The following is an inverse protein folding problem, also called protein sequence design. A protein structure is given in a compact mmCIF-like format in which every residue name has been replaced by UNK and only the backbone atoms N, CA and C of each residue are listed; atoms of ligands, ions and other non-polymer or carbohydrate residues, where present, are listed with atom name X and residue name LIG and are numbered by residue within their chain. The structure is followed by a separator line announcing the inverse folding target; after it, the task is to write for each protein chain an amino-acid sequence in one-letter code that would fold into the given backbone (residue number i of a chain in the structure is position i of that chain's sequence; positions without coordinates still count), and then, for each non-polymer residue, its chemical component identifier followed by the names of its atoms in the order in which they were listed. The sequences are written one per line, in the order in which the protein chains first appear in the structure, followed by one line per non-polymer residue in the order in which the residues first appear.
data_IF_853831947573
#
_entry.id   IF_853831947573
#
_cell.length_a   1.000
_cell.length_b   1.000
_cell.length_c   1.000
_cell.angle_alpha   90.00
_cell.angle_beta   90.00
_cell.angle_gamma   90.00
#
_symmetry.space_group_name_H-M   'P 1'
#
loop_
_entity.id
_entity.type
_entity.pdbx_description
1 polymer ?
#
# COMPACT_ATOMS: atom_id res chain seq x y z
N UNK A 1 -26.84 41.79 54.65
CA UNK A 1 -26.80 40.61 54.44
C UNK A 1 -26.40 40.01 53.02
N UNK A 2 -25.43 40.12 52.43
CA UNK A 2 -25.06 39.53 50.92
C UNK A 2 -25.29 37.92 50.86
N UNK A 3 -25.55 37.85 49.81
CA UNK A 3 -25.35 36.72 48.77
C UNK A 3 -25.01 37.03 47.96
N UNK A 4 -23.72 36.11 47.55
CA UNK A 4 -23.34 36.05 46.23
C UNK A 4 -23.73 34.15 45.76
N UNK A 5 -23.08 34.21 44.42
CA UNK A 5 -22.56 32.96 44.12
C UNK A 5 -23.55 31.95 43.25
N UNK A 6 -23.60 31.99 41.93
CA UNK A 6 -23.18 30.77 41.53
C UNK A 6 -22.84 30.76 39.74
N UNK A 7 -21.80 30.79 39.55
CA UNK A 7 -20.83 30.10 38.31
C UNK A 7 -21.53 29.05 38.04
N UNK A 8 -21.63 28.59 36.40
CA UNK A 8 -21.89 27.58 36.18
C UNK A 8 -21.52 27.12 34.55
N UNK A 9 -20.19 27.18 34.34
CA UNK A 9 -19.09 26.53 33.00
C UNK A 9 -20.08 25.56 32.45
N UNK A 10 -20.75 25.97 30.75
CA UNK A 10 -20.67 25.24 29.96
C UNK A 10 -19.41 25.40 28.80
N UNK A 11 -17.96 25.33 28.92
CA UNK A 11 -17.59 25.48 27.84
C UNK A 11 -16.33 23.95 27.41
N UNK A 12 -16.56 22.91 27.71
CA UNK A 12 -15.81 21.79 27.88
C UNK A 12 -16.32 20.93 26.52
N UNK A 13 -17.36 21.13 25.66
CA UNK A 13 -18.19 20.28 25.13
C UNK A 13 -17.25 20.96 23.22
N UNK A 14 -16.87 21.99 22.83
CA UNK A 14 -16.53 22.06 21.67
C UNK A 14 -14.92 21.91 20.83
N UNK A 15 -14.12 21.66 21.80
CA UNK A 15 -12.36 21.02 21.36
C UNK A 15 -12.78 19.65 20.48
N UNK A 16 -13.55 18.63 20.92
CA UNK A 16 -13.67 17.14 20.51
C UNK A 16 -14.15 17.43 18.63
N UNK A 17 -15.18 18.17 18.78
CA UNK A 17 -16.15 18.13 17.69
C UNK A 17 -15.35 19.20 16.58
N UNK A 18 -14.12 19.79 16.37
CA UNK A 18 -13.09 20.35 15.81
C UNK A 18 -12.25 19.10 15.44
N UNK A 19 -11.50 18.36 16.47
CA UNK A 19 -10.21 17.50 16.19
C UNK A 19 -10.91 16.49 14.82
N UNK A 20 -12.72 15.44 15.43
CA UNK A 20 -12.97 14.87 14.83
C UNK A 20 -13.24 14.92 13.06
N UNK A 21 -13.42 16.30 12.95
CA UNK A 21 -13.57 17.11 11.82
C UNK A 21 -11.95 17.46 11.21
N UNK A 22 -11.44 17.54 11.64
CA UNK A 22 -9.71 17.76 11.14
C UNK A 22 -9.30 16.13 10.90
N UNK A 23 -9.40 15.37 11.55
CA UNK A 23 -9.10 13.54 11.34
C UNK A 23 -10.14 13.49 10.32
N UNK A 24 -11.42 13.42 9.82
CA UNK A 24 -11.65 13.42 9.28
C UNK A 24 -11.46 13.89 7.77
N UNK A 25 -10.84 14.86 7.67
CA UNK A 25 -10.46 15.58 6.83
C UNK A 25 -9.15 14.88 6.16
N UNK A 26 -8.50 14.53 7.29
CA UNK A 26 -6.78 14.09 7.06
C UNK A 26 -7.39 12.60 6.27
N UNK A 27 -8.09 12.14 6.82
CA UNK A 27 -8.30 10.69 6.59
C UNK A 27 -8.98 10.40 5.01
N UNK A 28 -9.55 11.67 4.27
CA UNK A 28 -10.49 11.93 3.57
C UNK A 28 -9.13 11.93 2.40
N UNK A 29 -8.40 13.08 3.14
CA UNK A 29 -7.20 13.77 2.27
C UNK A 29 -6.47 12.37 1.77
N UNK A 30 -5.70 11.86 2.26
CA UNK A 30 -5.16 10.03 2.13
C UNK A 30 -5.80 9.21 1.35
N UNK A 31 -7.32 9.26 1.74
CA UNK A 31 -8.01 8.83 0.61
C UNK A 31 -7.94 9.35 -0.91
N UNK A 32 -7.87 10.70 -0.80
CA UNK A 32 -7.84 11.65 -2.35
C UNK A 32 -6.50 11.36 -2.96
N UNK A 33 -5.01 11.25 -1.78
CA UNK A 33 -3.94 11.48 -2.78
C UNK A 33 -3.63 10.53 -3.74
N UNK A 34 -3.96 8.97 -4.15
CA UNK A 34 -3.54 8.36 -4.47
C UNK A 34 -4.86 8.27 -5.75
N UNK A 35 -5.58 9.44 -5.81
CA UNK A 35 -6.91 10.09 -6.57
C UNK A 35 -6.25 11.00 -7.58
N UNK A 36 -5.54 11.53 -7.30
CA UNK A 36 -5.24 13.39 -7.85
C UNK A 36 -4.25 12.48 -9.17
N UNK A 37 -4.43 13.51 -10.03
CA UNK A 37 -3.78 13.35 -11.45
C UNK A 37 -2.48 13.53 -11.63
N UNK A 38 -1.16 14.36 -10.41
CA UNK A 38 -0.63 14.19 -10.19
C UNK A 38 0.63 12.90 -10.08
N UNK A 39 -0.29 12.34 -8.49
CA UNK A 39 0.48 11.27 -8.16
C UNK A 39 0.02 9.94 -9.07
N UNK A 40 -0.63 10.05 -10.18
CA UNK A 40 -1.17 9.12 -10.39
C UNK A 40 -0.30 9.23 -12.05
N UNK A 41 0.19 10.27 -12.55
CA UNK A 41 1.30 10.58 -13.25
C UNK A 41 2.52 10.28 -12.75
N UNK A 42 2.93 10.43 -11.90
CA UNK A 42 3.85 9.89 -11.42
C UNK A 42 4.18 9.10 -10.92
N UNK A 43 3.43 8.19 -10.97
CA UNK A 43 3.01 6.08 -10.96
C UNK A 43 3.18 5.32 -12.40
N UNK A 44 2.28 6.13 -13.29
CA UNK A 44 2.75 5.71 -14.21
C UNK A 44 4.19 5.85 -14.91
N UNK A 45 4.64 6.60 -15.07
CA UNK A 45 6.01 7.19 -15.34
C UNK A 45 7.08 5.97 -14.90
N UNK A 46 7.09 5.95 -13.03
CA UNK A 46 8.00 4.66 -12.47
C UNK A 46 7.24 3.57 -13.21
N UNK A 47 6.44 3.51 -13.38
CA UNK A 47 5.81 2.14 -13.69
C UNK A 47 6.27 1.95 -14.80
N UNK A 48 6.31 2.67 -16.34
CA UNK A 48 6.66 2.07 -17.19
C UNK A 48 8.46 2.20 -17.07
N UNK A 49 8.99 2.99 -16.63
CA UNK A 49 10.70 2.82 -15.70
C UNK A 49 10.95 1.33 -15.62
N UNK A 50 9.94 0.79 -14.77
CA UNK A 50 10.30 -0.56 -13.91
C UNK A 50 10.28 -1.54 -14.35
N UNK A 51 9.12 -1.37 -15.81
CA UNK A 51 8.57 -2.16 -16.37
C UNK A 51 9.62 -2.37 -18.12
N UNK A 52 10.27 -1.64 -18.11
CA UNK A 52 11.26 -1.60 -19.20
C UNK A 52 12.53 -2.09 -18.38
N UNK A 53 12.89 -2.00 -17.51
CA UNK A 53 13.81 -2.44 -16.34
C UNK A 53 13.47 -4.80 -16.24
N UNK A 54 12.37 -4.60 -16.14
CA UNK A 54 12.25 -5.95 -16.17
C UNK A 54 12.67 -6.45 -17.45
N UNK A 55 12.47 -6.15 -18.62
CA UNK A 55 12.06 -6.58 -20.04
C UNK A 55 13.12 -6.61 -20.35
N UNK A 56 14.32 -5.87 -20.28
CA UNK A 56 16.07 -5.93 -20.00
C UNK A 56 16.36 -6.72 -19.44
N UNK A 57 16.24 -6.75 -18.24
CA UNK A 57 16.74 -7.77 -17.28
C UNK A 57 16.23 -9.53 -17.73
N UNK A 58 15.27 -9.82 -18.72
CA UNK A 58 14.66 -10.66 -19.00
C UNK A 58 14.77 -11.18 -20.32
N UNK A 59 16.50 -11.13 -21.00
CA UNK A 59 17.14 -12.10 -22.50
C UNK A 59 16.47 -13.21 -22.51
N UNK A 60 15.90 -13.65 -23.81
CA UNK A 60 15.04 -15.00 -24.24
C UNK A 60 16.48 -16.02 -23.78
N UNK A 61 16.36 -17.00 -23.29
CA UNK A 61 17.75 -18.25 -23.55
C UNK A 61 16.07 -19.49 -23.33
N UNK A 62 16.18 -20.52 -24.09
CA UNK A 62 15.01 -21.38 -24.68
C UNK A 62 14.34 -22.43 -23.72
N UNK A 63 14.20 -21.42 -22.58
CA UNK A 63 13.29 -22.35 -21.28
C UNK A 63 12.05 -21.83 -20.83
N UNK A 64 11.14 -21.57 -21.83
CA UNK A 64 9.92 -20.87 -21.82
C UNK A 64 8.92 -20.76 -20.44
N UNK A 65 8.75 -21.83 -20.58
CA UNK A 65 7.90 -22.03 -19.06
C UNK A 65 8.30 -21.72 -17.44
N UNK A 66 9.39 -22.23 -17.73
CA UNK A 66 10.05 -21.58 -15.88
C UNK A 66 10.23 -19.96 -15.82
N UNK A 67 10.30 -19.27 -17.11
CA UNK A 67 10.79 -17.82 -17.27
C UNK A 67 9.33 -17.03 -17.10
N UNK A 68 8.29 -17.57 -17.52
CA UNK A 68 6.90 -17.11 -17.78
C UNK A 68 6.53 -16.81 -16.28
N UNK A 69 6.69 -17.77 -15.36
CA UNK A 69 6.36 -17.68 -13.78
C UNK A 69 7.16 -16.44 -12.69
N UNK A 70 8.73 -16.37 -13.71
CA UNK A 70 9.68 -15.89 -12.98
C UNK A 70 9.19 -14.42 -13.69
N UNK A 71 9.16 -13.94 -14.96
CA UNK A 71 9.04 -12.71 -15.61
C UNK A 71 7.53 -12.08 -14.72
N UNK A 72 6.52 -12.72 -14.98
CA UNK A 72 5.27 -12.23 -14.06
C UNK A 72 5.38 -12.46 -12.53
N UNK A 73 6.43 -12.44 -11.46
CA UNK A 73 6.55 -12.20 -10.35
C UNK A 73 7.36 -11.19 -10.45
N UNK A 74 8.27 -10.72 -11.71
CA UNK A 74 9.21 -9.65 -11.61
C UNK A 74 7.80 -8.44 -12.20
N UNK A 75 7.16 -8.73 -12.73
CA UNK A 75 6.22 -7.46 -13.24
C UNK A 75 5.67 -6.95 -12.21
N UNK A 76 4.98 -7.90 -10.96
CA UNK A 76 4.54 -7.64 -9.97
C UNK A 76 5.02 -7.05 -9.00
N UNK A 77 6.75 -7.89 -9.10
CA UNK A 77 7.62 -6.89 -7.81
C UNK A 77 7.82 -5.79 -8.50
N UNK A 78 8.08 -5.31 -9.40
CA UNK A 78 8.04 -3.53 -10.08
C UNK A 78 7.37 -2.60 -9.89
N UNK A 79 5.96 -3.46 -10.49
CA UNK A 79 4.62 -2.39 -9.84
C UNK A 79 4.36 -2.00 -8.50
N UNK A 80 4.37 -2.72 -7.38
CA UNK A 80 4.83 -2.79 -5.65
C UNK A 80 5.65 -1.94 -5.75
N UNK A 81 6.82 -2.16 -5.78
CA UNK A 81 8.45 -1.10 -5.71
C UNK A 81 7.97 0.18 -6.74
N UNK A 82 7.27 0.41 -8.06
CA UNK A 82 7.13 1.58 -8.40
C UNK A 82 5.84 2.36 -7.31
N UNK A 83 5.20 1.45 -7.23
CA UNK A 83 3.54 2.33 -5.63
C UNK A 83 4.51 2.67 -4.29
N UNK A 84 5.83 1.66 -4.23
CA UNK A 84 6.20 2.08 -3.26
C UNK A 84 6.65 3.34 -2.90
N UNK A 85 7.54 3.87 -4.25
CA UNK A 85 8.71 4.48 -4.31
C UNK A 85 7.85 6.24 -4.43
N UNK A 86 6.39 5.86 -5.56
CA UNK A 86 5.65 6.74 -5.42
C UNK A 86 4.88 7.38 -3.86
N UNK A 87 4.79 6.53 -3.30
CA UNK A 87 4.26 6.72 -1.73
C UNK A 87 5.75 7.21 -1.04
N UNK A 88 6.54 7.57 -1.30
CA UNK A 88 7.62 8.54 -0.87
C UNK A 88 8.54 7.81 0.42
N UNK A 89 8.32 6.32 0.55
CA UNK A 89 8.32 5.81 2.02
C UNK A 89 7.24 6.26 2.85
N UNK A 90 6.70 7.28 2.64
CA UNK A 90 6.23 8.15 4.18
C UNK A 90 4.92 6.97 4.97
N UNK A 91 4.27 5.92 4.24
CA UNK A 91 4.14 4.96 4.44
C UNK A 91 4.70 3.81 5.13
N UNK A 92 4.05 2.80 6.19
CA UNK A 92 4.66 2.05 6.53
C UNK A 92 4.74 0.82 5.80
N UNK A 93 3.18 0.73 4.98
CA UNK A 93 3.43 -0.37 3.78
C UNK A 93 4.29 -0.19 2.77
N UNK A 94 4.39 1.12 2.52
CA UNK A 94 5.53 1.35 1.52
C UNK A 94 6.97 1.61 1.62
N UNK A 95 7.37 1.51 3.04
CA UNK A 95 9.00 1.24 3.91
C UNK A 95 9.34 -0.25 3.94
N UNK A 96 8.33 -0.72 4.12
CA UNK A 96 7.74 -2.65 4.32
C UNK A 96 8.59 -3.24 2.84
N UNK A 97 7.57 -2.33 1.45
CA UNK A 97 7.79 -2.85 -0.04
C UNK A 97 9.87 -2.95 -0.68
N UNK A 98 9.62 -1.28 0.33
CA UNK A 98 11.63 -0.96 0.02
C UNK A 98 12.22 -1.91 0.38
N UNK A 99 12.16 -2.25 1.77
CA UNK A 99 13.20 -2.68 3.11
C UNK A 99 13.26 -4.50 2.79
N UNK A 100 12.01 -4.74 2.16
CA UNK A 100 12.61 -6.47 1.67
C UNK A 100 13.42 -7.17 0.76
N UNK A 101 14.23 -5.89 -0.01
CA UNK A 101 15.45 -5.91 -0.20
C UNK A 101 16.57 -6.39 0.76
N UNK A 102 16.44 -5.22 1.83
CA UNK A 102 17.58 -5.55 3.26
C UNK A 102 17.19 -6.56 3.83
N UNK A 103 15.89 -7.36 3.85
CA UNK A 103 15.67 -8.85 4.72
C UNK A 103 16.11 -9.97 3.82
N UNK A 104 15.93 -9.62 2.61
CA UNK A 104 16.89 -10.67 1.85
C UNK A 104 18.17 -11.12 2.00
N UNK A 105 18.93 -9.67 2.19
CA UNK A 105 20.56 -10.02 2.27
C UNK A 105 20.33 -10.10 3.58
N UNK A 106 19.63 -9.81 5.19
CA UNK A 106 19.55 -9.89 5.89
C UNK A 106 18.71 -11.34 6.79
N UNK A 107 18.17 -11.72 6.10
CA UNK A 107 17.72 -13.11 6.18
C UNK A 107 18.23 -14.48 6.68
N UNK A 108 19.87 -14.14 5.51
CA UNK A 108 20.76 -15.17 5.75
C UNK A 108 21.47 -15.06 6.88
N UNK A 109 21.61 -13.67 7.95
CA UNK A 109 22.32 -13.17 8.55
C UNK A 109 21.03 -12.97 9.88
N UNK A 110 19.88 -13.50 10.23
CA UNK A 110 19.42 -13.78 11.19
C UNK A 110 18.60 -15.64 11.38
N UNK A 111 19.69 -16.31 11.22
CA UNK A 111 19.46 -17.38 12.52
C UNK A 111 20.30 -16.97 13.58
N UNK A 112 19.89 -17.17 14.78
CA UNK A 112 20.19 -16.59 16.05
C UNK A 112 20.98 -15.23 16.44
N UNK A 113 19.55 -14.45 17.36
CA UNK A 113 20.15 -13.68 18.55
C UNK A 113 18.68 -13.81 19.41
N UNK A 114 18.71 -13.89 20.79
CA UNK A 114 17.86 -13.61 21.89
C UNK A 114 17.49 -12.73 22.40
N UNK A 115 16.14 -12.92 22.85
CA UNK A 115 15.02 -11.90 23.77
C UNK A 115 16.31 -10.83 24.15
N UNK A 116 15.87 -9.76 24.81
CA UNK A 116 16.12 -9.04 26.47
C UNK A 116 14.65 -9.26 26.87
N UNK A 117 14.87 -10.15 28.04
CA UNK A 117 14.09 -9.90 29.40
C UNK A 117 14.15 -8.68 29.76
N UNK A 118 13.11 -7.60 30.24
CA UNK A 118 13.38 -6.96 30.76
C UNK A 118 11.75 -5.63 30.99
N UNK A 119 11.21 -6.59 32.38
CA UNK A 119 9.92 -5.74 32.85
C UNK A 119 10.20 -4.33 33.38
N UNK A 120 9.33 -3.77 32.74
CA UNK A 120 9.17 -1.95 33.27
C UNK A 120 7.49 -1.46 32.86
N UNK A 121 6.60 -2.35 34.48
CA UNK A 121 5.00 -1.70 34.71
C UNK A 121 5.06 -0.20 34.44
N UNK A 122 3.81 -0.19 33.53
CA UNK A 122 3.25 1.17 33.51
C UNK A 122 1.40 0.81 33.35
N UNK A 123 0.56 1.60 34.10
CA UNK A 123 -0.77 1.21 33.74
C UNK A 123 -1.58 1.89 33.22
N UNK A 124 -1.89 2.05 31.80
CA UNK A 124 -2.21 2.67 31.48
C UNK A 124 -2.81 1.97 30.01
N UNK A 125 -4.52 2.74 30.28
CA UNK A 125 -5.62 2.29 29.52
C UNK A 125 -7.02 1.38 28.96
N UNK A 126 -7.38 0.98 30.23
CA UNK A 126 -8.52 0.67 30.07
C UNK A 126 -9.08 -0.61 28.62
N UNK A 127 -9.06 -1.85 29.11
CA UNK A 127 -8.84 -3.15 28.10
C UNK A 127 -10.45 -2.83 27.67
N UNK A 128 -10.98 -1.95 26.71
CA UNK A 128 -12.28 -2.16 25.99
C UNK A 128 -12.21 -3.88 25.19
N UNK A 129 -12.76 -4.79 26.15
CA UNK A 129 -12.94 -6.35 25.82
C UNK A 129 -13.65 -6.39 24.36
N UNK A 130 -12.02 -6.75 23.58
CA UNK A 130 -11.74 -6.60 22.16
C UNK A 130 -12.25 -7.75 21.96
N UNK A 131 -13.57 -8.20 21.29
CA UNK A 131 -13.78 -9.39 21.26
C UNK A 131 -12.92 -10.62 20.19
N UNK A 132 -12.86 -11.55 20.86
CA UNK A 132 -11.27 -12.69 19.99
C UNK A 132 -11.44 -12.76 18.35
N UNK A 133 -12.96 -12.46 18.24
CA UNK A 133 -13.50 -12.61 16.77
C UNK A 133 -12.34 -11.28 16.16
N UNK A 134 -12.79 -10.01 17.39
CA UNK A 134 -12.01 -9.12 16.74
C UNK A 134 -10.28 -8.89 16.01
N UNK A 135 -9.61 -9.40 16.96
CA UNK A 135 -8.66 -9.69 17.26
C UNK A 135 -8.21 -10.80 16.17
N UNK A 136 -8.90 -11.55 15.88
CA UNK A 136 -8.51 -12.40 15.18
C UNK A 136 -8.62 -11.74 13.60
N UNK A 137 -9.49 -11.05 13.47
CA UNK A 137 -9.90 -10.55 12.14
C UNK A 137 -8.84 -8.95 11.78
N UNK A 138 -8.47 -8.21 13.00
CA UNK A 138 -7.03 -7.67 13.15
C UNK A 138 -5.79 -8.13 12.85
N UNK A 139 -5.45 -9.48 13.06
CA UNK A 139 -4.27 -10.50 12.82
C UNK A 139 -4.66 -11.19 11.41
N UNK A 140 -5.55 -11.37 11.20
CA UNK A 140 -5.38 -11.27 9.59
C UNK A 140 -5.25 -10.07 8.61
N UNK A 141 -5.71 -9.01 9.06
CA UNK A 141 -5.95 -7.50 7.97
C UNK A 141 -4.36 -6.92 8.65
N UNK A 142 -3.62 -7.27 9.78
CA UNK A 142 -2.32 -7.17 9.47
C UNK A 142 -1.15 -8.13 9.31
N UNK A 143 -1.59 -8.76 8.20
CA UNK A 143 -0.85 -9.98 7.40
C UNK A 143 -0.94 -9.88 6.15
N UNK A 144 -2.53 -9.22 5.58
CA UNK A 144 -2.40 -8.49 4.28
C UNK A 144 -1.26 -7.50 4.21
N UNK A 145 -1.69 -6.59 4.80
CA UNK A 145 -1.00 -5.19 5.09
C UNK A 145 0.48 -5.32 4.79
N UNK A 146 1.36 -4.92 4.01
CA UNK A 146 2.85 -4.76 4.62
C UNK A 146 3.55 -4.23 5.30
N UNK A 147 4.30 -4.75 6.47
CA UNK A 147 4.72 -4.06 7.10
C UNK A 147 3.35 -3.96 9.04
N UNK A 148 2.61 -4.01 8.71
CA UNK A 148 1.13 -3.69 9.85
C UNK A 148 0.99 -5.24 10.68
N UNK A 149 2.38 -5.89 10.97
CA UNK A 149 2.21 -7.21 11.45
C UNK A 149 2.25 -6.70 13.12
N UNK A 150 1.07 -7.08 14.30
CA UNK A 150 0.96 -6.87 15.32
C UNK A 150 0.71 -5.42 15.65
N UNK A 151 0.07 -4.31 14.91
CA UNK A 151 -0.43 -3.06 15.40
C UNK A 151 -1.58 -2.94 15.96
N UNK A 152 -1.58 -1.56 16.67
CA UNK A 152 -2.63 -1.53 17.22
C UNK A 152 -4.12 -1.10 15.83
N UNK A 153 -5.38 -1.42 16.41
CA UNK A 153 -6.34 -1.46 15.34
C UNK A 153 -6.32 0.18 14.54
N UNK A 154 -6.31 0.80 15.24
CA UNK A 154 -6.85 2.31 14.56
C UNK A 154 -5.68 2.61 13.57
N UNK A 155 -3.97 2.17 13.55
CA UNK A 155 -3.16 2.68 12.84
C UNK A 155 -2.93 1.39 11.41
N UNK A 156 -3.47 0.34 11.80
CA UNK A 156 -3.75 -1.07 11.01
C UNK A 156 -4.81 -0.41 10.09
N UNK A 157 -6.00 -0.05 10.42
CA UNK A 157 -7.02 0.81 9.86
C UNK A 157 -6.66 1.67 8.55
N UNK A 158 -5.96 2.84 9.55
CA UNK A 158 -5.58 3.74 8.48
C UNK A 158 -4.47 3.18 7.44
N UNK A 159 -3.14 2.90 8.01
CA UNK A 159 -2.55 1.72 6.68
C UNK A 159 -3.22 0.90 5.78
N UNK A 160 -4.12 0.57 6.10
CA UNK A 160 -5.16 -0.51 5.09
C UNK A 160 -5.40 0.38 4.24
N UNK A 161 -6.55 1.19 4.69
CA UNK A 161 -6.69 2.26 3.67
C UNK A 161 -6.53 2.87 2.84
N UNK A 162 -5.13 3.15 3.09
CA UNK A 162 -4.25 3.94 2.50
C UNK A 162 -3.78 3.07 1.14
N UNK A 163 -3.23 2.12 2.04
CA UNK A 163 -2.88 0.62 0.98
C UNK A 163 -3.64 0.02 -0.30
N UNK A 164 -5.46 0.00 0.11
CA UNK A 164 -6.30 -0.15 -0.43
C UNK A 164 -6.51 0.83 -1.85
N UNK A 165 -6.49 2.03 -1.70
CA UNK A 165 -6.43 3.63 -2.67
C UNK A 165 -4.99 3.27 -3.54
N UNK A 166 -4.05 2.80 -2.98
CA UNK A 166 -2.46 2.42 -4.01
C UNK A 166 -2.74 1.28 -4.53
N UNK A 167 -2.84 0.17 -3.84
CA UNK A 167 -3.77 -0.77 -4.78
C UNK A 167 -4.60 -0.73 -5.89
N UNK A 168 -5.74 -0.25 -5.99
CA UNK A 168 -6.68 0.55 -6.69
C UNK A 168 -5.88 1.35 -8.29
N UNK A 169 -5.52 2.44 -7.90
CA UNK A 169 -4.57 3.19 -8.59
C UNK A 169 -3.10 2.17 -9.64
N UNK A 170 -2.99 1.08 -8.63
CA UNK A 170 -2.23 0.20 -9.38
C UNK A 170 -2.99 -0.34 -10.63
N UNK A 171 -3.85 -1.20 -9.77
CA UNK A 171 -4.64 -1.76 -11.19
C UNK A 171 -5.41 -0.86 -12.50
N UNK A 172 -5.64 0.36 -11.82
CA UNK A 172 -6.06 0.98 -13.04
C UNK A 172 -5.06 1.60 -14.16
N UNK A 173 -3.65 1.29 -13.74
CA UNK A 173 -2.91 1.88 -14.41
C UNK A 173 -2.09 1.09 -15.19
N UNK A 174 -2.08 -0.55 -14.79
CA UNK A 174 -1.71 -1.57 -15.19
C UNK A 174 -2.80 -2.29 -16.61
N UNK A 175 -4.09 -1.86 -16.14
CA UNK A 175 -5.03 -2.47 -16.62
C UNK A 175 -4.65 -1.11 -18.24
N UNK A 176 -4.58 0.32 -18.07
CA UNK A 176 -4.50 1.07 -19.04
C UNK A 176 -3.11 0.51 -20.23
N UNK A 177 -2.45 0.41 -19.64
CA UNK A 177 -0.62 -0.11 -20.00
C UNK A 177 -1.52 -1.32 -20.82
N UNK A 178 -1.92 -2.45 -20.49
CA UNK A 178 -2.19 -3.20 -20.87
C UNK A 178 -3.84 -3.24 -22.12
N UNK A 179 -4.49 -2.36 -21.89
CA UNK A 179 -5.28 -1.93 -23.01
C UNK A 179 -4.59 -1.27 -24.36
N UNK A 180 -3.33 -0.12 -24.01
CA UNK A 180 -2.60 0.25 -25.16
C UNK A 180 -1.86 -0.76 -25.72
N UNK A 181 -0.93 -1.65 -25.14
CA UNK A 181 -0.07 -2.65 -25.83
C UNK A 181 -1.25 -3.84 -26.54
N UNK A 182 -2.32 -4.46 -25.91
CA UNK A 182 -3.43 -4.61 -26.30
C UNK A 182 -4.01 -4.22 -27.96
N UNK A 183 -4.29 -3.04 -28.16
CA UNK A 183 -4.42 -2.53 -29.27
C UNK A 183 -3.03 -2.34 -29.85
N UNK A 184 -1.87 -2.07 -29.67
CA UNK A 184 -0.98 -1.39 -30.76
C UNK A 184 -1.02 -3.39 -31.12
N UNK A 185 -0.97 -4.28 -30.37
CA UNK A 185 -0.99 -5.96 -31.32
C UNK A 185 -1.71 -5.57 -32.17
N UNK A 186 -2.93 -5.54 -32.19
CA UNK A 186 -4.00 -5.54 -32.97
C UNK A 186 -4.09 -4.72 -34.09
N UNK A 187 -3.62 -3.72 -34.23
CA UNK A 187 -3.38 -2.57 -35.22
C UNK A 187 -2.03 -2.74 -36.17
N UNK A 188 -1.05 -3.91 -35.46
CA UNK A 188 0.38 -4.18 -35.86
C UNK A 188 -0.16 -5.62 -36.71
N UNK A 189 -1.17 -6.26 -37.09
CA UNK A 189 -1.67 -7.29 -38.19
C UNK A 189 -1.65 -6.29 -39.61
N UNK A 190 -0.74 -6.77 -40.60
CA UNK A 190 -0.75 -6.50 -41.89
C UNK A 190 -1.98 -7.39 -42.06
N UNK A 191 -3.10 -6.73 -42.92
CA UNK A 191 -4.62 -7.21 -43.48
C UNK A 191 -3.73 -7.94 -44.82
N UNK A 192 -3.02 -9.10 -44.31
CA UNK A 192 -2.87 -10.12 -45.68
C UNK A 192 -3.73 -11.27 -45.63
N UNK A 193 -4.63 -10.37 -46.46
CA UNK A 193 -6.08 -11.40 -47.25
C UNK A 193 -5.96 -10.56 -49.10
N UNK A 194 -4.42 -10.93 -48.88
CA UNK A 194 -4.18 -12.53 -50.12
C UNK A 194 -5.04 -12.49 -51.09
N UNK A 195 -5.31 -12.59 -52.51
CA UNK A 195 -6.10 -12.99 -53.59
C UNK A 195 -7.19 -12.39 -53.98
N UNK A 196 -6.87 -12.01 -55.12
CA UNK A 196 -7.75 -11.81 -56.52
C UNK A 196 -8.25 -13.91 -56.52
N UNK A 197 -9.36 -13.50 -57.62
CA UNK A 197 -9.37 -14.88 -58.28
C UNK A 197 -10.82 -13.90 -58.91
N UNK A 198 -10.00 -14.22 -60.81
CA UNK A 198 -11.18 -13.82 -61.72
C UNK A 198 -11.62 -12.76 -62.21
#
# INVERSE_FOLDING_TARGET
MAISDAGGESAAAKDGRGERKRKRRAERSLLAKWKTEGERKSYSSKLIQALRVVRRSSCPAPAAAATDCSRSRAVRVAADRALAVTARGRTRWSRAILSRRTLKLRSRARVARPKPSAAAAGPRAAERRKSPALEQKARVLGRLVPGCRKLPLATLLEEATDYIAALEMQVRAMSAVAEILSAAAAGGRPASVAAEPM
#
